data_IF_340989676343
#
_entry.id   IF_340989676343
#
_cell.length_a   1.000
_cell.length_b   1.000
_cell.length_c   1.000
_cell.angle_alpha   90.00
_cell.angle_beta   90.00
_cell.angle_gamma   90.00
#
_symmetry.space_group_name_H-M   'P 1'
#
loop_
_entity.id
_entity.type
_entity.pdbx_description
1 polymer ?
#
# COMPACT_ATOMS: atom_id res chain seq x y z
N UNK A 1 -37.07 -36.25 -10.66
CA UNK A 1 -36.28 -35.18 -9.84
C UNK A 1 -37.06 -33.82 -9.77
N UNK A 2 -36.70 -33.59 -8.24
CA UNK A 2 -36.63 -31.51 -8.25
C UNK A 2 -35.49 -30.99 -8.64
N UNK A 3 -35.36 -30.42 -9.55
CA UNK A 3 -33.96 -29.68 -9.59
C UNK A 3 -33.53 -28.96 -8.41
N UNK A 4 -32.74 -29.38 -8.10
CA UNK A 4 -32.13 -28.62 -6.77
C UNK A 4 -32.08 -26.85 -6.97
N UNK A 5 -32.27 -26.19 -7.67
CA UNK A 5 -32.31 -25.13 -8.01
C UNK A 5 -33.44 -24.62 -7.80
N UNK A 6 -34.91 -25.43 -8.24
CA UNK A 6 -36.26 -25.41 -7.57
C UNK A 6 -36.59 -25.60 -6.44
N UNK A 7 -35.91 -26.09 -6.07
CA UNK A 7 -36.08 -26.61 -4.54
C UNK A 7 -35.56 -25.63 -3.24
N UNK A 8 -34.39 -25.24 -3.77
CA UNK A 8 -33.79 -23.79 -3.20
C UNK A 8 -34.53 -22.68 -3.12
N UNK A 9 -35.24 -22.61 -4.45
CA UNK A 9 -36.20 -21.45 -4.96
C UNK A 9 -37.21 -21.47 -3.97
N UNK A 10 -37.65 -22.60 -4.41
CA UNK A 10 -39.27 -23.24 -2.81
C UNK A 10 -39.06 -22.93 -1.22
N UNK A 11 -37.47 -23.12 -1.01
CA UNK A 11 -37.23 -22.94 0.40
C UNK A 11 -37.23 -21.59 0.97
N UNK A 12 -36.49 -20.81 -0.49
CA UNK A 12 -35.99 -19.33 0.40
C UNK A 12 -36.97 -18.48 -0.10
N UNK A 13 -38.34 -18.77 -1.28
CA UNK A 13 -39.16 -17.67 -1.09
C UNK A 13 -39.81 -17.24 -0.17
N UNK A 14 -40.21 -18.32 0.64
CA UNK A 14 -41.01 -17.60 1.77
C UNK A 14 -40.40 -16.37 2.92
N UNK A 15 -39.06 -17.09 2.91
CA UNK A 15 -37.58 -16.10 3.99
C UNK A 15 -37.55 -14.89 3.31
N UNK A 16 -37.75 -14.68 1.68
CA UNK A 16 -37.37 -13.48 1.11
C UNK A 16 -38.10 -12.53 0.81
N UNK A 17 -39.92 -13.16 1.07
CA UNK A 17 -41.13 -12.39 1.39
C UNK A 17 -41.40 -11.73 2.61
N UNK A 18 -41.35 -12.56 3.65
CA UNK A 18 -40.57 -11.79 5.08
C UNK A 18 -39.78 -11.37 4.95
N UNK A 19 -38.82 -11.17 4.65
CA UNK A 19 -37.82 -10.38 4.42
C UNK A 19 -38.45 -9.50 4.15
N UNK A 20 -38.62 -9.30 3.17
CA UNK A 20 -38.99 -7.74 1.89
C UNK A 20 -40.21 -7.23 3.04
N UNK A 21 -41.37 -7.76 3.38
CA UNK A 21 -42.73 -7.30 4.54
C UNK A 21 -41.53 -6.68 5.67
N UNK A 22 -40.93 -7.36 6.47
CA UNK A 22 -40.26 -6.64 7.49
C UNK A 22 -39.29 -5.51 6.69
N UNK A 23 -38.85 -4.84 5.89
CA UNK A 23 -37.80 -4.14 5.31
C UNK A 23 -38.41 -2.94 5.06
N UNK A 24 -40.13 -2.93 4.41
CA UNK A 24 -40.82 -2.31 2.77
C UNK A 24 -40.95 -1.27 4.12
N UNK A 25 -40.55 -0.21 3.44
CA UNK A 25 -40.63 1.49 3.92
C UNK A 25 -39.21 1.74 4.94
N UNK A 26 -38.26 0.98 4.78
CA UNK A 26 -37.13 1.08 5.75
C UNK A 26 -36.47 2.43 4.73
N UNK A 27 -35.70 3.73 5.68
CA UNK A 27 -34.77 4.58 4.56
C UNK A 27 -33.81 3.17 4.48
N UNK A 28 -33.20 3.98 3.00
CA UNK A 28 -31.78 3.13 2.98
C UNK A 28 -30.63 3.05 4.39
N UNK A 29 -30.75 3.66 4.93
CA UNK A 29 -29.71 3.92 6.36
C UNK A 29 -30.57 2.64 7.17
N UNK A 30 -31.85 2.61 7.16
CA UNK A 30 -32.15 1.45 8.74
C UNK A 30 -31.92 0.14 7.51
N UNK A 31 -32.22 -0.39 6.40
CA UNK A 31 -31.43 -1.28 6.03
C UNK A 31 -30.26 -1.40 5.44
N UNK A 32 -29.08 -0.76 5.72
CA UNK A 32 -27.82 -0.71 5.35
C UNK A 32 -27.61 -1.54 6.70
N UNK A 33 -28.17 -0.99 7.91
CA UNK A 33 -27.98 -0.97 9.03
C UNK A 33 -28.53 -2.51 9.44
N UNK A 34 -29.46 -2.71 9.34
CA UNK A 34 -30.10 -4.29 9.51
C UNK A 34 -29.13 -5.23 8.83
N UNK A 35 -28.55 -4.70 7.47
CA UNK A 35 -27.50 -5.90 6.55
C UNK A 35 -26.20 -5.98 7.85
N UNK A 36 -25.66 -4.64 8.00
CA UNK A 36 -24.24 -4.75 8.67
C UNK A 36 -24.55 -5.61 10.62
N UNK A 37 -25.84 -5.55 10.57
CA UNK A 37 -25.94 -6.20 12.34
C UNK A 37 -25.94 -7.45 12.11
N UNK A 38 -26.90 -8.01 10.91
CA UNK A 38 -27.12 -9.52 10.28
C UNK A 38 -25.42 -10.07 10.19
N UNK A 39 -24.41 -9.20 9.35
CA UNK A 39 -23.11 -9.35 9.12
C UNK A 39 -22.41 -9.77 10.42
N UNK A 40 -22.53 -9.12 11.44
CA UNK A 40 -21.95 -9.52 12.85
C UNK A 40 -22.41 -10.59 13.34
N UNK A 41 -23.82 -10.92 13.11
CA UNK A 41 -23.90 -11.95 14.00
C UNK A 41 -23.25 -12.96 13.13
N UNK A 42 -23.33 -13.12 12.07
CA UNK A 42 -22.65 -13.96 11.09
C UNK A 42 -21.13 -14.25 11.83
N UNK A 43 -20.79 -13.15 11.58
CA UNK A 43 -19.18 -13.24 12.34
C UNK A 43 -18.74 -13.67 13.61
N UNK A 44 -19.80 -13.07 14.64
CA UNK A 44 -19.56 -14.13 15.87
C UNK A 44 -19.72 -15.42 15.83
N UNK A 45 -20.85 -15.95 15.44
CA UNK A 45 -21.49 -17.68 15.31
C UNK A 45 -20.26 -18.16 14.35
N UNK A 46 -19.66 -17.79 13.38
CA UNK A 46 -18.98 -18.52 12.41
C UNK A 46 -17.46 -18.11 12.28
N UNK A 47 -16.91 -17.12 12.70
CA UNK A 47 -15.61 -16.34 12.98
C UNK A 47 -15.29 -16.31 14.73
N UNK A 48 -15.85 -16.32 15.32
CA UNK A 48 -15.43 -16.42 16.55
C UNK A 48 -13.93 -17.23 16.96
N UNK A 49 -12.88 -16.58 17.44
CA UNK A 49 -11.66 -17.59 17.51
C UNK A 49 -12.02 -18.83 18.79
N UNK A 50 -11.75 -19.53 17.99
CA UNK A 50 -11.15 -20.72 18.66
C UNK A 50 -10.47 -20.90 20.11
N UNK A 51 -11.13 -21.42 20.77
CA UNK A 51 -10.12 -21.35 22.22
C UNK A 51 -8.68 -22.13 21.96
N UNK A 52 -7.82 -22.16 22.04
CA UNK A 52 -6.55 -22.55 21.87
C UNK A 52 -6.18 -24.56 23.04
N UNK A 53 -5.92 -25.03 22.72
CA UNK A 53 -5.56 -25.87 23.06
C UNK A 53 -4.46 -26.44 23.44
N UNK A 54 -3.63 -27.03 24.38
CA UNK A 54 -2.31 -27.35 24.62
C UNK A 54 -2.10 -28.48 24.12
N UNK A 55 -1.21 -29.16 23.14
CA UNK A 55 -1.17 -30.21 22.58
C UNK A 55 -2.09 -30.96 21.55
N UNK A 56 -2.86 -29.89 21.12
CA UNK A 56 -4.18 -30.19 19.85
C UNK A 56 -4.23 -29.36 19.43
N UNK A 57 -3.99 -27.80 19.44
CA UNK A 57 -4.31 -26.96 18.25
C UNK A 57 -3.22 -26.82 17.95
N UNK A 58 -3.20 -26.32 16.36
CA UNK A 58 -1.56 -26.05 15.98
C UNK A 58 -1.35 -24.83 15.96
N UNK A 59 -0.42 -24.64 16.15
CA UNK A 59 0.69 -22.90 16.29
C UNK A 59 0.79 -22.87 14.44
N UNK A 60 0.05 -22.01 14.14
CA UNK A 60 0.40 -21.31 12.63
C UNK A 60 1.75 -20.62 12.75
N UNK A 61 2.37 -20.41 11.78
CA UNK A 61 3.56 -19.51 11.54
C UNK A 61 2.94 -18.25 11.22
N UNK A 62 1.89 -17.84 10.62
CA UNK A 62 1.08 -16.55 10.91
C UNK A 62 -0.22 -16.79 10.38
N UNK A 63 -0.87 -15.48 10.96
CA UNK A 63 -2.62 -15.54 11.37
C UNK A 63 -2.96 -14.60 11.15
N UNK A 64 -3.86 -14.59 10.39
CA UNK A 64 -5.08 -12.92 10.04
C UNK A 64 -5.41 -12.69 11.09
N UNK A 65 -5.89 -11.43 11.73
CA UNK A 65 -6.19 -11.02 12.50
C UNK A 65 -7.74 -10.21 12.22
N UNK A 66 -9.04 -10.62 12.29
CA UNK A 66 -10.23 -10.05 12.09
C UNK A 66 -11.23 -10.55 12.83
N UNK A 67 -11.74 -9.59 12.50
CA UNK A 67 -13.67 -9.59 13.59
C UNK A 67 -14.25 -9.35 12.78
N UNK A 68 -15.52 -8.67 13.82
CA UNK A 68 -16.74 -8.66 13.41
C UNK A 68 -16.85 -7.28 12.50
N UNK A 69 -15.80 -6.18 13.07
CA UNK A 69 -16.02 -4.94 12.66
C UNK A 69 -15.20 -4.93 11.32
N UNK A 70 -14.30 -5.95 11.11
CA UNK A 70 -13.52 -5.48 9.57
C UNK A 70 -14.55 -6.69 8.89
N UNK A 71 -15.55 -7.45 9.35
CA UNK A 71 -16.77 -7.86 7.81
C UNK A 71 -17.52 -7.06 7.80
N UNK A 72 -17.86 -6.33 8.99
CA UNK A 72 -18.97 -5.20 9.12
C UNK A 72 -18.42 -4.01 7.80
N UNK A 73 -17.22 -3.53 7.51
CA UNK A 73 -16.57 -2.53 6.78
C UNK A 73 -16.23 -3.17 5.54
N UNK A 74 -15.89 -4.50 5.69
CA UNK A 74 -15.84 -4.51 3.80
C UNK A 74 -17.58 -4.89 3.28
N UNK A 75 -18.18 -4.97 3.60
CA UNK A 75 -20.04 -5.04 3.34
C UNK A 75 -20.56 -3.88 3.16
N UNK A 76 -20.08 -2.37 4.17
CA UNK A 76 -21.04 -1.70 4.44
C UNK A 76 -19.82 -0.88 2.89
N UNK A 77 -18.62 -1.16 2.54
CA UNK A 77 -18.30 -0.56 1.38
C UNK A 77 -18.69 -1.55 -0.36
N UNK A 78 -19.00 -2.80 0.33
CA UNK A 78 -19.97 -3.09 -0.85
C UNK A 78 -21.03 -2.68 -1.13
N UNK A 79 -21.58 -2.56 -0.03
CA UNK A 79 -22.65 -1.60 -0.34
C UNK A 79 -23.25 -0.38 -0.97
N UNK A 80 -21.94 0.59 -0.73
CA UNK A 80 -21.76 1.81 -1.56
C UNK A 80 -21.86 1.37 -3.03
N UNK A 81 -21.67 0.59 -3.42
CA UNK A 81 -21.19 0.04 -5.06
C UNK A 81 -20.31 0.58 -5.95
N UNK A 82 -19.46 1.63 -5.35
CA UNK A 82 -18.49 2.58 -5.73
C UNK A 82 -17.02 1.71 -6.11
N UNK A 83 -17.20 1.21 -6.96
CA UNK A 83 -16.08 0.05 -7.74
C UNK A 83 -14.81 0.27 -7.51
N UNK A 84 -13.94 1.39 -7.41
CA UNK A 84 -12.57 2.12 -7.38
C UNK A 84 -12.69 2.58 -5.68
N UNK A 85 -11.78 3.55 -5.71
CA UNK A 85 -10.99 4.18 -4.70
C UNK A 85 -12.29 5.25 -4.35
N UNK A 86 -12.71 5.21 -3.00
CA UNK A 86 -14.18 6.03 -2.33
C UNK A 86 -13.25 6.04 -0.64
N UNK A 87 -14.26 6.51 -0.29
CA UNK A 87 -14.45 7.20 1.54
C UNK A 87 -13.57 6.29 2.16
N UNK A 88 -13.60 4.27 2.31
CA UNK A 88 -12.61 3.76 2.82
C UNK A 88 -11.61 3.90 2.61
N UNK A 89 -11.15 4.23 1.33
CA UNK A 89 -9.53 4.25 1.42
C UNK A 89 -9.34 5.79 1.43
N UNK A 90 -10.01 6.55 1.25
CA UNK A 90 -9.56 7.67 1.75
C UNK A 90 -9.29 8.17 3.43
N UNK A 91 -10.38 7.81 4.06
CA UNK A 91 -9.85 7.16 5.56
C UNK A 91 -8.93 6.57 5.94
N UNK A 92 -8.69 5.19 5.09
CA UNK A 92 -7.76 4.52 5.33
C UNK A 92 -5.98 5.05 5.29
N UNK A 93 -6.15 5.81 4.07
CA UNK A 93 -4.73 6.35 3.59
C UNK A 93 -4.62 7.54 4.73
N UNK A 94 -5.75 8.20 5.04
CA UNK A 94 -5.33 9.34 6.22
C UNK A 94 -4.82 9.07 7.27
N UNK A 95 -5.54 7.88 7.97
CA UNK A 95 -5.43 7.14 9.35
C UNK A 95 -4.09 6.47 9.42
N UNK A 96 -3.80 6.15 7.74
CA UNK A 96 -2.36 5.29 7.89
C UNK A 96 -1.16 6.08 8.04
N UNK A 97 -1.19 7.72 7.22
CA UNK A 97 -0.28 8.39 7.25
C UNK A 97 0.23 9.11 8.69
N UNK A 98 -1.32 9.04 9.60
CA UNK A 98 -0.89 9.60 10.48
C UNK A 98 -0.58 8.71 11.88
N UNK A 99 -0.69 7.52 11.38
CA UNK A 99 -0.47 6.00 12.31
C UNK A 99 1.58 5.96 12.22
N UNK A 100 1.85 6.56 10.56
CA UNK A 100 2.99 6.03 10.43
C UNK A 100 3.82 7.61 10.90
N UNK A 101 2.87 8.90 11.64
CA UNK A 101 3.88 9.95 11.56
C UNK A 101 4.32 10.43 9.90
N UNK A 102 3.92 10.33 8.93
CA UNK A 102 3.93 10.70 7.55
C UNK A 102 2.66 11.45 7.26
N UNK A 103 2.88 12.18 6.41
CA UNK A 103 2.51 13.11 5.52
C UNK A 103 1.22 12.89 4.69
N UNK A 104 1.54 11.81 3.90
CA UNK A 104 1.06 11.08 3.01
C UNK A 104 1.28 9.49 2.45
N UNK A 105 0.27 8.98 2.50
CA UNK A 105 0.00 7.65 2.38
C UNK A 105 -0.86 7.38 1.39
N UNK A 106 -0.42 6.75 0.20
CA UNK A 106 -1.36 6.17 -0.47
C UNK A 106 -1.49 4.72 -0.84
N UNK A 107 -2.75 4.01 -1.34
CA UNK A 107 -2.77 2.55 -1.24
C UNK A 107 -2.17 1.68 -2.53
N UNK A 108 -1.65 0.84 -2.62
CA UNK A 108 -1.23 -0.08 -3.80
C UNK A 108 -2.44 -1.53 -3.24
N UNK A 109 -1.95 -2.31 -4.48
CA UNK A 109 -2.45 -3.72 -4.16
C UNK A 109 -1.70 -4.85 -4.34
N UNK A 110 -0.58 -4.39 -3.03
CA UNK A 110 0.38 -5.12 -2.67
C UNK A 110 1.46 -4.58 -2.14
N UNK A 111 2.34 -5.08 -1.09
CA UNK A 111 3.46 -4.71 -0.64
C UNK A 111 4.73 -4.78 -2.14
N UNK A 112 4.66 -5.58 -2.65
CA UNK A 112 5.41 -5.67 -3.61
C UNK A 112 5.20 -4.47 -5.11
N UNK A 113 4.17 -4.36 -5.28
CA UNK A 113 3.46 -3.10 -6.08
C UNK A 113 3.85 -1.69 -5.04
N UNK A 114 3.91 -1.54 -3.70
CA UNK A 114 4.36 -0.40 -3.46
C UNK A 114 5.29 -0.10 -3.26
N UNK A 115 6.97 -1.13 -3.36
CA UNK A 115 7.56 -0.97 -3.67
C UNK A 115 8.67 -0.88 -4.72
N UNK A 116 7.53 -1.65 -6.05
CA UNK A 116 7.85 -1.05 -7.48
C UNK A 116 7.35 0.43 -7.73
N UNK A 117 6.33 1.01 -6.89
CA UNK A 117 5.68 2.55 -7.17
C UNK A 117 6.72 3.00 -6.31
N UNK A 118 7.03 3.04 -5.34
CA UNK A 118 8.53 3.57 -4.38
C UNK A 118 9.52 3.88 -5.34
N UNK A 119 10.16 2.65 -6.15
CA UNK A 119 11.72 2.98 -6.60
C UNK A 119 11.02 3.48 -7.89
N UNK A 120 10.32 3.17 -8.91
CA UNK A 120 10.06 3.68 -10.07
C UNK A 120 9.71 5.41 -9.79
N UNK A 121 9.06 5.45 -8.86
CA UNK A 121 8.41 7.41 -8.47
C UNK A 121 10.39 8.11 -8.76
N UNK A 122 11.31 7.61 -8.27
CA UNK A 122 12.30 8.26 -8.02
C UNK A 122 12.78 8.30 -9.62
N UNK A 123 12.49 7.67 -10.71
CA UNK A 123 12.84 7.78 -11.84
C UNK A 123 12.33 9.01 -12.70
N UNK A 124 11.53 9.61 -11.93
CA UNK A 124 10.28 10.68 -12.65
C UNK A 124 11.33 11.70 -13.11
N UNK A 125 11.50 12.69 -14.20
CA UNK A 125 11.87 13.86 -14.65
C UNK A 125 11.38 14.83 -13.70
N UNK A 126 10.50 14.94 -12.73
CA UNK A 126 10.45 16.20 -11.86
C UNK A 126 11.64 15.88 -10.82
N UNK A 127 12.22 15.11 -11.19
CA UNK A 127 13.38 15.61 -9.74
C UNK A 127 14.55 15.63 -10.53
N UNK A 128 14.95 16.28 -11.89
CA UNK A 128 16.11 16.13 -12.91
C UNK A 128 16.99 15.96 -12.90
N UNK A 129 18.39 16.34 -12.06
CA UNK A 129 19.41 15.92 -11.71
C UNK A 129 19.79 14.59 -11.04
N UNK A 130 18.71 14.53 -10.32
CA UNK A 130 18.89 13.96 -8.89
C UNK A 130 17.86 12.50 -9.18
N UNK A 131 17.00 12.73 -10.97
CA UNK A 131 16.51 11.27 -11.08
C UNK A 131 17.47 9.84 -11.39
N UNK A 132 16.70 9.26 -10.70
CA UNK A 132 17.21 7.82 -10.98
C UNK A 132 17.53 7.38 -12.60
N UNK A 133 18.46 6.51 -12.97
CA UNK A 133 18.66 6.09 -14.69
C UNK A 133 19.10 4.69 -14.71
N UNK A 134 18.85 4.33 -15.37
CA UNK A 134 19.31 2.47 -15.86
C UNK A 134 20.76 2.55 -16.01
N UNK A 135 21.65 1.65 -15.03
CA UNK A 135 22.86 1.85 -14.88
C UNK A 135 23.37 2.17 -13.57
N UNK A 136 22.33 3.19 -13.14
CA UNK A 136 23.02 3.69 -11.36
C UNK A 136 22.52 2.66 -10.58
N UNK A 137 23.60 2.54 -9.91
CA UNK A 137 23.94 1.58 -8.90
C UNK A 137 22.90 2.38 -7.43
N UNK A 138 22.34 0.52 -7.28
CA UNK A 138 21.32 0.66 -5.51
C UNK A 138 22.03 0.17 -4.72
N UNK A 139 22.33 -0.08 -3.43
CA UNK A 139 22.70 -0.64 -2.29
C UNK A 139 21.60 -1.31 -1.71
N UNK A 140 22.13 -2.46 -1.58
CA UNK A 140 20.56 -3.39 -0.75
C UNK A 140 21.67 -4.49 -0.32
N UNK A 141 20.66 -5.65 0.29
CA UNK A 141 21.00 -6.95 0.50
C UNK A 141 20.70 -8.51 0.47
N UNK A 142 21.38 -9.34 -0.39
CA UNK A 142 20.53 -10.22 -0.56
C UNK A 142 19.50 -11.12 0.46
N UNK A 143 19.46 -11.05 1.33
CA UNK A 143 18.67 -11.92 2.31
C UNK A 143 17.70 -10.60 2.62
N UNK A 144 16.83 -11.14 1.98
CA UNK A 144 15.29 -10.53 2.27
C UNK A 144 14.47 -11.09 0.93
N UNK A 145 13.44 -10.30 0.96
CA UNK A 145 11.99 -10.65 0.32
C UNK A 145 12.70 -10.10 -1.39
N UNK A 146 12.76 -10.46 -2.23
CA UNK A 146 12.88 -10.41 -3.75
C UNK A 146 12.44 -9.22 -4.10
N UNK A 147 11.15 -8.92 -3.95
CA UNK A 147 10.65 -7.45 -4.68
C UNK A 147 10.92 -6.15 -3.33
N UNK A 148 12.10 -7.01 -2.74
CA UNK A 148 13.36 -5.23 -2.13
C UNK A 148 13.74 -5.29 -3.25
N UNK A 149 14.42 -5.96 -3.96
CA UNK A 149 15.30 -5.79 -5.05
C UNK A 149 14.81 -5.94 -6.63
N UNK A 150 13.95 -6.46 -6.64
CA UNK A 150 13.23 -6.50 -8.41
C UNK A 150 12.89 -5.34 -8.88
N UNK A 151 12.05 -4.40 -8.28
CA UNK A 151 12.00 -3.10 -8.84
C UNK A 151 13.21 -2.55 -9.38
N UNK A 152 14.71 -2.89 -8.61
CA UNK A 152 15.54 -2.18 -9.46
C UNK A 152 16.04 -2.89 -10.96
N UNK A 153 16.35 -3.82 -10.83
CA UNK A 153 16.46 -5.12 -11.89
C UNK A 153 15.60 -4.37 -13.18
N UNK A 154 14.32 -4.35 -12.46
CA UNK A 154 12.79 -3.82 -13.61
C UNK A 154 13.35 -2.50 -14.52
N UNK A 155 13.93 -1.86 -13.58
CA UNK A 155 14.75 0.18 -14.10
C UNK A 155 15.94 -0.18 -14.49
N UNK A 156 16.36 -1.19 -14.83
CA UNK A 156 17.82 -1.36 -15.07
C UNK A 156 19.02 -0.76 -14.14
N UNK A 157 18.43 -0.43 -13.11
CA UNK A 157 19.39 -0.33 -12.14
C UNK A 157 20.67 -1.49 -11.75
N UNK A 158 21.65 -1.50 -11.12
CA UNK A 158 22.73 -2.50 -10.68
C UNK A 158 22.50 -2.71 -9.28
N UNK A 159 21.97 -3.79 -8.92
CA UNK A 159 21.92 -4.08 -7.16
C UNK A 159 23.66 -4.24 -7.19
N UNK A 160 23.53 -3.23 -5.69
CA UNK A 160 25.05 -3.70 -4.98
C UNK A 160 24.84 -4.52 -3.84
N UNK A 161 24.98 -5.73 -3.56
CA UNK A 161 24.60 -6.65 -2.27
C UNK A 161 26.00 -6.05 -1.25
N UNK A 162 25.57 -5.63 0.10
CA UNK A 162 26.60 -6.04 1.40
C UNK A 162 25.74 -6.98 1.82
N UNK A 163 26.91 -7.51 2.84
CA UNK A 163 26.34 -8.22 3.77
C UNK A 163 25.83 -7.80 4.82
N UNK A 164 25.00 -9.49 5.72
CA UNK A 164 24.04 -9.11 6.61
C UNK A 164 25.47 -9.54 8.42
N UNK A 165 24.32 -8.52 8.98
CA UNK A 165 24.70 -8.80 10.42
C UNK A 165 24.26 -10.05 11.48
N UNK A 166 24.59 -11.27 11.54
CA UNK A 166 24.13 -12.20 12.32
C UNK A 166 24.53 -12.05 13.68
N UNK A 167 23.00 -11.80 14.92
CA UNK A 167 21.50 -12.50 14.28
C UNK A 167 20.84 -11.85 14.04
N UNK A 168 20.77 -10.10 13.59
CA UNK A 168 19.71 -9.30 13.18
C UNK A 168 19.68 -9.80 11.79
N UNK A 169 20.29 -10.36 10.95
CA UNK A 169 20.11 -10.33 9.52
C UNK A 169 19.89 -8.75 8.86
N UNK A 170 19.88 -7.86 9.53
CA UNK A 170 19.97 -6.29 8.83
C UNK A 170 21.37 -6.07 8.21
N UNK A 171 21.55 -4.80 7.07
CA UNK A 171 23.04 -4.67 6.08
C UNK A 171 24.10 -4.13 7.31
N UNK A 172 25.19 -4.83 7.54
CA UNK A 172 26.27 -4.54 8.46
C UNK A 172 26.62 -2.79 7.80
N UNK A 173 26.20 -1.96 9.33
CA UNK A 173 26.12 -0.61 8.79
C UNK A 173 27.74 -0.44 8.47
N UNK A 174 28.96 -0.82 8.75
CA UNK A 174 30.09 -0.31 8.83
C UNK A 174 30.71 -0.92 7.22
N UNK A 175 29.77 -1.53 6.24
CA UNK A 175 30.12 -1.66 5.11
C UNK A 175 29.49 -1.15 4.07
N UNK A 176 28.39 -0.66 4.60
CA UNK A 176 27.91 0.74 3.59
C UNK A 176 28.26 1.74 3.06
N UNK A 177 29.30 2.45 3.52
CA UNK A 177 29.97 3.67 2.78
C UNK A 177 31.25 3.05 1.89
N UNK A 178 31.60 1.63 2.57
CA UNK A 178 32.85 1.24 1.58
C UNK A 178 32.08 0.66 -0.18
N UNK A 179 30.62 0.21 0.27
CA UNK A 179 29.87 -0.15 -0.82
C UNK A 179 29.47 1.10 -2.25
N UNK A 180 29.91 2.20 -1.60
CA UNK A 180 29.69 3.59 -2.49
C UNK A 180 30.38 4.10 -3.41
N UNK A 181 30.24 3.94 -4.65
CA UNK A 181 30.47 4.23 -5.61
C UNK A 181 30.04 5.89 -6.41
N UNK A 182 30.88 5.99 -7.60
CA UNK A 182 29.88 7.27 -8.61
C UNK A 182 29.02 7.15 -9.23
N UNK A 183 28.45 6.17 -8.88
CA UNK A 183 27.43 5.54 -10.12
C UNK A 183 26.20 5.02 -8.94
N UNK A 184 26.78 4.91 -7.61
CA UNK A 184 25.22 4.47 -6.51
C UNK A 184 24.77 5.43 -6.08
N UNK A 185 23.51 5.53 -6.38
CA UNK A 185 22.37 6.96 -6.32
C UNK A 185 21.19 6.67 -5.26
N UNK A 186 21.30 4.99 -4.88
CA UNK A 186 20.31 4.80 -3.74
C UNK A 186 20.58 4.36 -2.89
N UNK A 187 19.93 4.06 -2.02
CA UNK A 187 19.49 2.84 -0.95
C UNK A 187 18.46 1.66 -0.70
N UNK A 188 18.12 0.90 -1.05
CA UNK A 188 16.81 0.40 -0.68
C UNK A 188 16.75 -1.10 0.52
N UNK A 189 16.33 -0.78 1.35
CA UNK A 189 16.89 -2.02 2.53
C UNK A 189 15.34 -2.24 3.40
N UNK A 190 14.49 -3.67 3.64
CA UNK A 190 14.02 -3.75 4.39
C UNK A 190 14.57 -4.09 6.07
N UNK A 191 13.48 -3.22 6.29
CA UNK A 191 13.28 -3.92 8.25
C UNK A 191 13.49 -5.13 8.20
N UNK A 192 14.54 -6.46 8.27
CA UNK A 192 13.80 -7.83 8.28
C UNK A 192 13.15 -8.00 9.73
N UNK A 193 12.52 -9.19 9.06
CA UNK A 193 11.48 -9.79 10.29
C UNK A 193 11.02 -8.44 11.56
N UNK A 194 10.87 -7.05 10.77
CA UNK A 194 10.16 -5.98 11.70
C UNK A 194 11.57 -5.57 12.12
N UNK A 195 12.18 -5.93 12.91
CA UNK A 195 13.39 -5.67 13.14
C UNK A 195 14.25 -3.89 12.54
N UNK A 196 14.67 -2.80 13.03
CA UNK A 196 15.07 -1.64 12.47
C UNK A 196 16.46 -1.90 12.22
N UNK A 197 16.84 -1.61 11.01
CA UNK A 197 18.31 -1.92 10.17
C UNK A 197 18.79 -0.25 11.03
N UNK A 198 20.50 -0.52 11.37
CA UNK A 198 20.77 1.21 11.97
C UNK A 198 20.59 2.04 10.78
N UNK A 199 19.59 3.18 10.68
CA UNK A 199 18.93 4.05 10.18
C UNK A 199 19.62 5.31 10.56
N UNK A 200 20.63 5.20 11.73
CA UNK A 200 21.61 6.63 11.65
C UNK A 200 23.10 6.30 10.76
N UNK A 201 22.88 5.02 10.73
CA UNK A 201 24.47 4.94 9.54
C UNK A 201 23.99 5.04 8.32
N UNK A 202 22.71 4.47 7.90
CA UNK A 202 22.25 4.33 6.44
C UNK A 202 22.09 6.15 6.35
N UNK A 203 21.65 6.93 7.32
CA UNK A 203 20.98 8.26 7.23
C UNK A 203 22.52 9.10 6.49
N UNK A 204 23.30 8.51 7.59
CA UNK A 204 24.74 9.51 7.21
C UNK A 204 25.30 9.29 6.14
N UNK A 205 25.16 7.53 5.66
CA UNK A 205 25.79 7.75 3.90
C UNK A 205 25.36 8.30 3.20
N UNK A 206 23.83 8.21 3.19
CA UNK A 206 22.90 9.26 2.14
C UNK A 206 22.69 10.46 2.32
N UNK A 207 23.05 11.05 3.50
CA UNK A 207 23.09 12.50 3.26
C UNK A 207 24.48 12.82 2.78
N UNK A 208 25.66 12.07 2.82
CA UNK A 208 27.40 12.50 2.62
C UNK A 208 27.62 12.33 0.78
N UNK A 209 26.33 11.23 0.57
CA UNK A 209 26.62 10.73 -0.73
C UNK A 209 25.34 11.11 -1.47
N UNK A 210 24.54 12.04 -1.16
CA UNK A 210 23.61 12.00 -1.33
C UNK A 210 22.24 11.48 -2.27
N UNK A 211 21.77 9.86 -1.72
CA UNK A 211 21.34 8.96 -1.66
C UNK A 211 20.25 9.27 -1.74
N UNK A 212 19.42 8.60 -2.71
CA UNK A 212 18.00 8.37 -2.19
C UNK A 212 17.80 6.92 -1.18
N UNK A 213 16.83 6.86 -0.30
CA UNK A 213 16.55 6.05 0.95
C UNK A 213 15.10 5.86 0.85
N UNK A 214 14.72 4.67 0.13
CA UNK A 214 13.82 3.88 0.23
C UNK A 214 14.03 2.76 1.04
N UNK A 215 12.71 2.60 2.37
CA UNK A 215 12.53 1.96 3.51
C UNK A 215 11.55 0.86 3.10
N UNK A 216 11.54 -0.29 2.96
CA UNK A 216 11.09 -1.21 2.81
C UNK A 216 10.38 -2.04 4.46
N UNK A 217 8.71 -1.27 5.07
CA UNK A 217 8.87 -1.89 6.08
C UNK A 217 7.33 -2.40 5.92
N UNK A 218 7.35 -3.75 5.25
CA UNK A 218 6.20 -4.55 4.94
C UNK A 218 6.04 -5.40 6.50
N UNK A 219 7.43 -6.21 6.76
CA UNK A 219 7.35 -6.58 7.58
C UNK A 219 7.56 -5.39 9.66
N UNK A 220 7.82 -4.08 9.21
CA UNK A 220 8.06 -3.51 10.21
C UNK A 220 6.68 -2.46 10.93
N UNK A 221 5.42 -2.60 10.34
CA UNK A 221 4.47 -1.81 10.22
C UNK A 221 4.18 -1.79 12.24
N UNK A 222 4.74 -0.32 12.53
CA UNK A 222 4.71 0.36 14.24
C UNK A 222 5.89 0.30 15.30
N UNK A 223 7.00 -0.33 14.21
CA UNK A 223 8.17 -0.76 14.79
C UNK A 223 9.24 0.93 14.57
N UNK A 224 10.07 1.39 15.92
CA UNK A 224 10.86 2.44 15.93
C UNK A 224 12.15 2.50 16.11
N UNK A 225 12.84 3.53 15.44
CA UNK A 225 14.16 3.20 15.87
C UNK A 225 14.15 4.71 16.71
N UNK A 226 14.88 5.23 17.78
CA UNK A 226 15.28 5.83 18.31
C UNK A 226 13.81 6.41 18.87
N UNK A 227 12.68 6.17 18.78
CA UNK A 227 11.23 6.71 19.17
C UNK A 227 10.74 7.61 18.00
N UNK A 228 11.15 7.20 16.56
CA UNK A 228 10.60 7.76 15.72
C UNK A 228 10.35 6.26 14.42
N UNK A 229 9.11 6.54 14.35
CA UNK A 229 8.63 5.56 13.27
C UNK A 229 9.61 5.08 12.11
N UNK A 230 9.80 3.97 11.83
CA UNK A 230 10.78 3.53 10.69
C UNK A 230 9.55 4.06 9.50
N UNK A 231 10.51 4.07 8.13
CA UNK A 231 10.16 4.28 6.97
C UNK A 231 9.80 6.10 7.27
N UNK A 232 9.96 6.53 7.84
CA UNK A 232 9.65 8.28 8.15
C UNK A 232 11.38 8.72 8.03
N UNK A 233 12.14 7.93 7.87
CA UNK A 233 13.82 8.65 8.12
C UNK A 233 14.19 8.70 6.33
N UNK A 234 14.25 7.89 5.62
CA UNK A 234 14.20 8.14 4.48
C UNK A 234 13.46 8.99 3.68
N UNK A 235 13.29 8.51 2.16
CA UNK A 235 12.49 9.73 0.98
C UNK A 235 10.83 8.79 0.84
N UNK A 236 10.88 7.46 0.96
CA UNK A 236 10.02 6.51 0.75
C UNK A 236 9.97 5.44 1.70
N UNK A 237 8.73 5.30 2.51
CA UNK A 237 8.04 4.17 2.91
C UNK A 237 7.47 2.93 2.19
N UNK A 238 7.38 1.86 2.30
CA UNK A 238 6.35 1.09 1.93
C UNK A 238 5.86 -0.01 2.97
N UNK A 239 4.80 -0.90 3.04
CA UNK A 239 3.66 -1.65 3.36
C UNK A 239 3.06 -2.22 2.56
N UNK A 240 3.36 -3.43 3.57
CA UNK A 240 2.55 -4.58 2.89
C UNK A 240 1.17 -5.24 4.10
N UNK A 241 0.11 -5.42 3.17
CA UNK A 241 -1.09 -6.26 4.15
C UNK A 241 -1.64 -7.34 3.00
N UNK A 242 -0.59 -8.12 3.31
CA UNK A 242 -0.92 -9.50 3.25
C UNK A 242 -1.14 -9.72 4.76
N UNK A 243 -2.13 -11.56 3.98
CA UNK A 243 -2.54 -12.06 5.49
C UNK A 243 -1.12 -12.04 6.57
N UNK A 244 -0.51 -12.32 6.01
CA UNK A 244 1.24 -12.95 7.18
C UNK A 244 1.11 -11.71 7.83
N UNK A 245 1.31 -10.37 7.24
CA UNK A 245 1.67 -9.26 8.35
C UNK A 245 1.04 -8.43 9.19
N UNK A 246 0.87 -7.34 9.93
CA UNK A 246 0.32 -6.84 11.14
C UNK A 246 -1.05 -6.72 10.75
N UNK A 247 -1.15 -6.32 9.93
CA UNK A 247 -2.72 -6.12 9.28
C UNK A 247 -2.93 -6.71 7.99
N UNK A 248 -4.14 -6.49 7.59
CA UNK A 248 -4.59 -7.44 6.13
C UNK A 248 -5.64 -6.77 5.68
N UNK A 249 -5.40 -6.77 4.73
CA UNK A 249 -6.76 -6.42 3.66
C UNK A 249 -7.07 -7.84 2.33
N UNK A 250 -6.42 -9.06 3.10
CA UNK A 250 -6.49 -9.94 1.91
C UNK A 250 -5.32 -9.78 1.49
N UNK A 251 -5.08 -8.80 -0.31
CA UNK A 251 -4.24 -8.23 -0.58
C UNK A 251 -4.52 -6.56 -0.21
N UNK A 252 -2.69 -6.29 -0.19
CA UNK A 252 -2.73 -4.74 -0.04
C UNK A 252 -1.59 -4.46 0.18
N UNK A 253 -1.06 -3.16 -0.11
CA UNK A 253 0.07 -2.28 0.01
C UNK A 253 -0.35 -0.89 0.18
N UNK A 254 0.65 0.11 0.92
CA UNK A 254 1.09 1.26 0.69
C UNK A 254 2.09 1.86 0.79
N UNK A 255 2.72 3.21 0.04
CA UNK A 255 3.46 3.34 0.23
C UNK A 255 3.23 5.14 0.60
N UNK A 256 4.05 5.73 1.26
CA UNK A 256 3.74 6.78 2.44
C UNK A 256 5.47 7.44 2.32
N UNK A 257 5.49 8.99 2.24
CA UNK A 257 6.09 10.20 2.08
C UNK A 257 5.47 11.35 3.03
N UNK A 258 6.79 11.77 3.28
CA UNK A 258 6.58 13.80 3.84
C UNK A 258 7.10 14.71 2.83
N UNK A 259 7.36 13.91 1.30
CA UNK A 259 7.48 14.57 0.15
C UNK A 259 6.57 15.28 -0.49
N UNK A 260 5.94 16.52 -0.88
CA UNK A 260 4.62 16.59 -1.36
C UNK A 260 5.15 15.93 -3.24
N UNK A 261 6.32 16.66 -3.66
CA UNK A 261 6.90 16.34 -5.23
C UNK A 261 6.10 14.54 -5.25
N UNK A 262 7.69 13.88 -4.03
CA UNK A 262 7.29 12.46 -4.39
C UNK A 262 5.51 12.17 -3.94
N UNK A 263 4.70 12.88 -3.54
CA UNK A 263 3.35 11.72 -3.12
C UNK A 263 2.72 11.92 -4.57
N UNK A 264 3.05 13.60 -5.52
CA UNK A 264 2.45 13.85 -6.43
C UNK A 264 2.83 12.81 -7.86
N UNK A 265 4.17 12.53 -7.76
CA UNK A 265 4.68 11.44 -8.81
C UNK A 265 4.53 10.03 -8.46
N UNK A 266 4.04 9.51 -7.20
CA UNK A 266 3.19 8.83 -6.47
C UNK A 266 2.06 8.15 -7.06
N UNK A 267 0.68 9.03 -6.87
CA UNK A 267 -0.37 9.47 -7.38
C UNK A 267 -0.43 9.34 -9.30
N UNK A 268 0.56 10.21 -9.74
CA UNK A 268 0.85 9.59 -11.46
C UNK A 268 0.95 8.12 -11.72
N UNK A 269 2.26 7.97 -11.28
CA UNK A 269 2.24 6.40 -11.70
C UNK A 269 1.49 5.53 -11.23
N UNK A 270 1.08 5.71 -9.90
CA UNK A 270 -0.75 4.91 -9.97
C UNK A 270 -1.65 4.70 -10.37
N UNK A 271 -2.11 6.12 -11.30
CA UNK A 271 -2.72 6.14 -12.03
C UNK A 271 -2.48 6.47 -13.34
N UNK A 272 -1.38 5.51 -13.81
CA UNK A 272 -1.57 4.70 -15.23
C UNK A 272 -0.47 6.03 -15.88
N UNK A 273 0.27 6.99 -15.31
CA UNK A 273 0.88 7.77 -15.09
C UNK A 273 0.34 9.44 -15.65
N UNK A 274 -0.98 9.60 -15.45
CA UNK A 274 -1.84 10.94 -15.47
C UNK A 274 -0.55 12.14 -15.11
N UNK A 275 -1.51 13.04 -15.56
CA UNK A 275 -0.79 14.51 -15.32
C UNK A 275 -2.12 15.18 -14.45
N UNK A 276 -3.14 14.34 -14.41
CA UNK A 276 -4.29 14.74 -13.53
C UNK A 276 -4.39 14.07 -11.72
N UNK A 277 -4.65 15.05 -11.02
CA UNK A 277 -4.61 14.53 -9.72
C UNK A 277 -6.10 14.58 -8.89
N UNK A 278 -7.55 14.91 -9.42
CA UNK A 278 -8.49 14.75 -9.25
C UNK A 278 -8.59 13.24 -9.14
N UNK A 279 -9.50 13.80 -7.23
CA UNK A 279 -9.98 12.28 -6.74
C UNK A 279 -10.71 11.51 -7.98
N UNK A 280 -11.09 10.15 -7.59
CA UNK A 280 -12.20 8.91 -8.23
C UNK A 280 -13.53 9.99 -8.24
N UNK A 281 -14.31 10.21 -9.54
CA UNK A 281 -15.97 10.69 -9.08
C UNK A 281 -15.44 12.02 -9.12
N UNK A 282 -14.53 13.05 -8.91
CA UNK A 282 -14.16 14.43 -9.08
C UNK A 282 -13.93 14.88 -10.12
N UNK A 283 -14.69 15.97 -10.87
CA UNK A 283 -13.76 16.49 -11.79
C UNK A 283 -13.31 17.66 -11.92
N UNK A 284 -12.54 18.27 -12.51
CA UNK A 284 -11.47 19.84 -12.73
C UNK A 284 -11.99 20.15 -11.63
N UNK A 285 -11.84 19.49 -10.49
CA UNK A 285 -11.05 20.18 -8.79
C UNK A 285 -10.21 21.44 -8.89
N UNK A 286 -9.06 21.46 -9.76
CA UNK A 286 -8.15 22.37 -10.03
C UNK A 286 -8.49 23.62 -11.14
N UNK A 287 -9.87 23.43 -11.59
CA UNK A 287 -10.28 24.64 -11.79
C UNK A 287 -9.38 24.70 -13.83
N UNK A 288 -8.69 23.99 -13.95
CA UNK A 288 -7.72 24.12 -14.80
C UNK A 288 -7.85 22.55 -15.97
N UNK A 289 -8.92 22.20 -15.97
CA UNK A 289 -8.72 20.94 -17.42
C UNK A 289 -8.49 21.18 -18.72
N UNK A 290 -9.12 22.42 -18.89
CA UNK A 290 -8.62 22.64 -20.19
C UNK A 290 -7.99 23.71 -20.45
N UNK A 291 -6.79 24.82 -19.76
CA UNK A 291 -6.78 25.65 -19.51
C UNK A 291 -4.76 25.42 -19.90
N UNK A 292 -4.23 24.27 -19.62
CA UNK A 292 -3.31 24.17 -19.69
C UNK A 292 -3.04 24.33 -21.16
N UNK A 293 -1.58 24.92 -21.64
CA UNK A 293 -0.83 24.71 -22.91
C UNK A 293 0.44 23.22 -22.36
N UNK A 294 -0.06 22.22 -23.44
CA UNK A 294 0.72 20.92 -23.18
C UNK A 294 1.50 21.15 -24.85
N UNK A 295 2.90 21.35 -24.77
CA UNK A 295 3.24 21.58 -25.66
C UNK A 295 2.81 22.20 -27.17
N UNK A 296 2.28 20.95 -28.08
CA UNK A 296 2.18 21.87 -29.47
C UNK A 296 0.49 20.99 -29.74
N UNK A 297 -0.10 20.77 -28.58
CA UNK A 297 -1.23 20.28 -28.64
C UNK A 297 -1.97 21.71 -28.52
N UNK A 298 -3.41 21.68 -28.96
CA UNK A 298 -4.62 22.60 -29.22
C UNK A 298 -4.64 23.34 -27.77
N UNK A 299 -4.63 24.08 -27.79
CA UNK A 299 -5.50 25.18 -26.28
C UNK A 299 -6.85 24.52 -26.05
N UNK A 300 -7.10 23.93 -25.44
CA UNK A 300 -7.76 23.33 -24.41
C UNK A 300 -8.04 22.07 -25.00
N UNK A 301 -6.97 21.24 -24.67
CA UNK A 301 -6.65 19.75 -24.39
C UNK A 301 -6.80 19.57 -23.76
N UNK A 302 -7.80 18.38 -23.09
CA UNK A 302 -8.34 17.78 -21.91
C UNK A 302 -6.88 17.55 -21.04
N UNK A 303 -6.57 18.07 -19.98
CA UNK A 303 -4.65 17.64 -19.45
C UNK A 303 -5.38 16.01 -18.55
N UNK A 304 -6.08 16.16 -18.14
CA UNK A 304 -6.83 14.68 -17.32
C UNK A 304 -6.48 13.31 -18.60
N UNK A 305 -6.27 13.50 -19.47
CA UNK A 305 -5.86 12.83 -20.94
C UNK A 305 -4.61 12.90 -21.25
N UNK A 306 -3.56 13.71 -20.56
CA UNK A 306 -2.28 13.94 -20.60
C UNK A 306 -1.57 12.95 -19.44
N UNK A 307 -0.51 11.82 -19.97
CA UNK A 307 0.66 11.01 -19.52
C UNK A 307 1.57 11.63 -19.15
N UNK A 308 2.44 12.24 -17.91
CA UNK A 308 3.73 12.47 -17.40
C UNK A 308 4.57 11.95 -17.29
N UNK A 309 4.41 10.87 -16.93
CA UNK A 309 5.03 9.51 -16.74
C UNK A 309 4.37 8.01 -17.29
N UNK A 310 5.00 7.03 -17.23
CA UNK A 310 5.12 5.49 -17.69
C UNK A 310 4.43 4.79 -16.33
N UNK A 311 2.89 5.08 -15.72
CA UNK A 311 2.79 4.34 -15.08
C UNK A 311 1.74 3.28 -14.94
N UNK A 312 1.23 2.56 -14.19
CA UNK A 312 0.83 1.29 -14.30
C UNK A 312 -0.43 1.10 -12.95
#
# INVERSE_FOLDING_TARGET
KLDGAKVLELILAPHFAALEAMTAGYAEQQFRQAILDMVGQYARNFHAPKPFVYGESPVPVSGKVYGEADMKSLVDSALDFWLTTGRFNEQFEAQLAARMGSRFALTVNSGSSANLLALSTLFSHYFRGDALKAGDEIITVATGFPTTVNPALQYGMVPVFVDVDLPTYNIKPEMIEAAVSSKTRAIMLAHTLGNPFNLAEVMRVAEKYNLWVVEDCCDALGATFNGQGVGTFGHVGTLSFYPAHHITMGEGGAVFTDKPMIKRVLESMRDWGRDCWCAPGKDNTCGKRFERRLGDLPHGYDHKYTYSHAGY
#
